data_IF_022664650130
#
_entry.id   IF_022664650130
#
_cell.length_a   1.000
_cell.length_b   1.000
_cell.length_c   1.000
_cell.angle_alpha   90.00
_cell.angle_beta   90.00
_cell.angle_gamma   90.00
#
_symmetry.space_group_name_H-M   'P 1'
#
loop_
_entity.id
_entity.type
_entity.pdbx_description
1 polymer ?
#
# COMPACT_ATOMS: atom_id res chain seq x y z
N UNK A 1 27.27 -16.18 -38.11
CA UNK A 1 27.70 -15.57 -36.74
C UNK A 1 26.19 -14.03 -36.60
N UNK A 2 24.94 -14.49 -36.26
CA UNK A 2 24.07 -14.09 -36.23
C UNK A 2 24.56 -12.57 -35.26
N UNK A 3 24.63 -11.07 -35.56
CA UNK A 3 24.78 -10.33 -34.45
C UNK A 3 23.45 -10.01 -33.93
N UNK A 4 23.48 -10.23 -32.77
CA UNK A 4 21.76 -10.04 -31.97
C UNK A 4 22.17 -8.74 -31.96
N UNK A 5 21.28 -8.02 -32.50
CA UNK A 5 20.85 -6.73 -32.55
C UNK A 5 20.28 -6.38 -30.75
N UNK A 6 21.22 -5.74 -30.19
CA UNK A 6 20.81 -5.61 -28.97
C UNK A 6 19.20 -4.04 -29.47
N UNK A 7 18.52 -5.02 -28.73
CA UNK A 7 17.16 -3.86 -28.89
C UNK A 7 17.48 -3.14 -27.43
N UNK A 8 17.25 -1.48 -28.47
CA UNK A 8 17.59 -0.71 -27.28
C UNK A 8 16.46 -0.36 -26.07
N UNK A 9 16.64 -0.26 -24.95
CA UNK A 9 16.08 -0.02 -24.18
C UNK A 9 14.89 0.36 -24.12
N UNK A 10 13.44 0.32 -23.81
CA UNK A 10 12.04 0.82 -23.99
C UNK A 10 12.32 2.03 -24.14
N UNK A 11 12.52 3.54 -24.80
CA UNK A 11 12.66 4.51 -23.91
C UNK A 11 11.16 5.15 -22.64
N UNK A 12 12.20 6.18 -21.93
CA UNK A 12 10.85 6.20 -21.28
C UNK A 12 9.58 7.07 -21.75
N UNK A 13 8.32 6.83 -21.30
CA UNK A 13 7.44 7.70 -21.99
C UNK A 13 7.29 8.93 -21.28
N UNK A 14 8.34 9.48 -21.16
CA UNK A 14 7.93 10.59 -20.19
C UNK A 14 6.45 11.20 -20.41
N UNK A 15 6.45 12.11 -21.69
CA UNK A 15 5.32 12.43 -22.33
C UNK A 15 4.00 12.33 -21.56
N UNK A 16 3.09 10.74 -22.27
CA UNK A 16 2.62 10.42 -21.50
C UNK A 16 2.27 10.18 -20.10
N UNK A 17 3.33 10.30 -19.37
CA UNK A 17 3.45 9.87 -18.21
C UNK A 17 2.88 11.63 -17.23
N UNK A 18 3.54 13.07 -18.05
CA UNK A 18 3.73 14.09 -17.29
C UNK A 18 2.32 14.18 -17.93
N UNK A 19 1.54 13.91 -18.93
CA UNK A 19 -0.26 14.24 -19.17
C UNK A 19 -0.77 13.89 -18.40
N UNK A 20 -1.15 12.29 -17.79
CA UNK A 20 -1.41 11.42 -17.12
C UNK A 20 -1.46 12.38 -15.50
N UNK A 21 -0.46 12.46 -14.89
CA UNK A 21 -0.13 12.89 -14.13
C UNK A 21 -0.72 14.44 -13.83
N UNK A 22 -0.52 15.51 -14.64
CA UNK A 22 -1.22 16.16 -14.38
C UNK A 22 -2.79 16.69 -14.85
N UNK A 23 -2.97 15.83 -15.51
CA UNK A 23 -4.57 15.27 -15.22
C UNK A 23 -4.90 14.92 -14.00
N UNK A 24 -4.34 13.86 -13.77
CA UNK A 24 -4.64 13.52 -12.16
C UNK A 24 -4.41 14.49 -11.20
N UNK A 25 -3.48 15.30 -11.08
CA UNK A 25 -3.15 16.51 -10.26
C UNK A 25 -4.42 17.16 -10.48
N UNK A 26 -4.78 17.63 -11.34
CA UNK A 26 -5.57 18.89 -11.91
C UNK A 26 -7.41 18.45 -11.37
N UNK A 27 -7.36 17.55 -11.41
CA UNK A 27 -8.64 16.68 -11.07
C UNK A 27 -8.84 16.95 -9.08
N UNK A 28 -7.74 16.05 -8.83
CA UNK A 28 -7.13 16.57 -7.37
C UNK A 28 -7.37 17.79 -6.39
N UNK A 29 -6.81 18.53 -7.48
CA UNK A 29 -6.52 20.35 -6.79
C UNK A 29 -8.14 20.97 -6.93
N UNK A 30 -8.78 20.71 -7.82
CA UNK A 30 -10.52 20.55 -8.05
C UNK A 30 -11.02 20.31 -7.09
N UNK A 31 -10.88 19.01 -6.44
CA UNK A 31 -11.77 18.31 -5.60
C UNK A 31 -11.22 19.00 -4.27
N UNK A 32 -9.81 19.46 -3.98
CA UNK A 32 -9.71 20.36 -2.81
C UNK A 32 -10.35 21.65 -2.74
N UNK A 33 -10.83 22.51 -4.00
CA UNK A 33 -12.09 23.41 -3.54
C UNK A 33 -12.94 23.42 -3.17
N UNK A 34 -13.41 21.83 -2.89
CA UNK A 34 -14.75 21.15 -2.37
C UNK A 34 -14.53 20.85 -0.79
N UNK A 35 -13.32 20.57 -0.59
CA UNK A 35 -12.94 20.29 0.89
C UNK A 35 -13.33 21.16 1.93
N UNK A 36 -14.52 21.28 3.12
CA UNK A 36 -14.39 21.94 3.96
C UNK A 36 -13.17 23.05 4.75
N UNK A 37 -13.18 23.56 5.16
CA UNK A 37 -12.31 24.51 5.42
C UNK A 37 -11.84 24.33 6.54
N UNK A 38 -12.53 23.05 7.84
CA UNK A 38 -12.14 22.65 9.07
C UNK A 38 -11.53 21.39 9.02
N UNK A 39 -11.80 20.48 7.61
CA UNK A 39 -10.90 19.65 7.00
C UNK A 39 -9.56 19.83 6.60
N UNK A 40 -9.51 20.67 6.40
CA UNK A 40 -7.75 21.40 5.86
C UNK A 40 -7.12 22.03 6.99
N UNK A 41 -7.63 22.45 7.86
CA UNK A 41 -7.19 22.82 9.62
C UNK A 41 -6.64 21.50 9.96
N UNK A 42 -5.47 21.59 10.18
CA UNK A 42 -4.69 20.69 11.17
C UNK A 42 -5.50 20.29 12.89
N UNK A 43 -5.76 18.73 12.88
CA UNK A 43 -6.58 19.02 13.80
C UNK A 43 -6.22 17.68 15.27
N UNK A 44 -6.37 17.20 15.89
CA UNK A 44 -6.03 16.21 16.89
C UNK A 44 -6.65 15.01 16.77
N UNK A 45 -8.05 15.31 16.04
CA UNK A 45 -9.05 14.24 15.94
C UNK A 45 -9.08 13.19 15.12
N UNK A 46 -7.77 13.01 14.42
CA UNK A 46 -6.98 11.30 13.87
C UNK A 46 -5.52 11.34 14.02
N UNK A 47 -5.56 10.45 14.26
CA UNK A 47 -3.98 9.86 15.33
C UNK A 47 -2.87 10.26 14.17
N UNK A 48 -2.86 10.38 13.03
CA UNK A 48 -1.87 11.04 11.84
C UNK A 48 -1.51 12.56 11.94
N UNK A 49 -2.44 13.22 12.13
CA UNK A 49 -2.55 14.53 12.21
C UNK A 49 -1.95 14.56 14.08
N UNK A 50 -2.91 14.12 15.46
CA UNK A 50 -1.88 13.93 16.37
C UNK A 50 -0.69 14.08 16.89
N UNK A 51 -0.12 12.68 15.86
CA UNK A 51 1.21 12.84 16.20
C UNK A 51 2.08 13.62 15.46
N UNK A 52 2.07 13.99 14.58
CA UNK A 52 2.70 15.25 13.36
C UNK A 52 2.50 16.44 14.58
N UNK A 53 1.42 16.77 15.03
CA UNK A 53 1.50 17.75 15.92
C UNK A 53 2.56 17.92 17.32
N UNK A 54 1.73 16.81 17.89
CA UNK A 54 3.31 16.39 18.72
C UNK A 54 4.43 16.48 18.76
N UNK A 55 5.40 15.97 17.50
CA UNK A 55 6.36 15.36 17.25
C UNK A 55 6.23 17.78 16.79
N UNK A 56 5.95 18.33 16.48
CA UNK A 56 6.27 19.62 16.37
C UNK A 56 6.14 20.51 17.47
N UNK A 57 5.73 20.37 18.37
CA UNK A 57 4.97 20.69 19.99
C UNK A 57 6.27 20.35 21.20
N UNK A 58 6.31 19.11 20.68
CA UNK A 58 7.06 18.39 21.75
C UNK A 58 8.14 17.53 21.32
N UNK A 59 8.53 17.31 20.16
CA UNK A 59 9.52 16.69 19.67
C UNK A 59 9.31 15.34 19.78
N UNK A 60 8.41 14.85 20.76
CA UNK A 60 7.64 12.99 20.46
C UNK A 60 6.41 12.85 19.62
N UNK A 61 7.25 11.38 19.14
CA UNK A 61 6.15 10.92 18.47
C UNK A 61 5.75 10.30 19.18
N UNK A 62 4.50 10.71 19.72
CA UNK A 62 3.42 10.21 21.32
C UNK A 62 1.91 11.29 20.50
N UNK A 63 1.01 10.63 22.07
CA UNK A 63 -0.19 11.43 22.02
C UNK A 63 -1.37 11.07 20.79
N UNK A 64 -1.31 9.84 19.89
CA UNK A 64 -2.25 10.03 19.01
C UNK A 64 -3.76 10.00 19.32
N UNK A 65 -3.92 10.03 20.42
CA UNK A 65 -5.26 10.36 20.70
C UNK A 65 -6.16 11.02 21.30
N UNK A 66 -7.24 11.31 21.70
CA UNK A 66 -8.24 12.05 22.65
C UNK A 66 -7.32 12.95 23.56
N UNK A 67 -6.71 12.15 24.24
CA UNK A 67 -5.99 12.79 25.43
C UNK A 67 -4.55 12.24 25.64
N UNK A 68 -3.47 12.84 26.07
CA UNK A 68 -2.25 13.03 25.59
C UNK A 68 -2.07 11.43 26.25
N UNK A 69 -1.70 10.17 26.01
CA UNK A 69 -1.32 9.00 26.08
C UNK A 69 0.38 8.62 26.09
N UNK A 70 1.11 9.50 26.02
CA UNK A 70 2.58 9.56 26.10
C UNK A 70 2.95 8.56 24.34
N UNK A 71 4.45 8.40 24.64
CA UNK A 71 4.87 7.64 23.55
C UNK A 71 4.32 6.97 22.83
N UNK A 72 3.56 6.56 21.38
CA UNK A 72 2.94 5.43 20.57
C UNK A 72 4.05 5.21 19.36
N UNK A 73 3.63 4.10 18.99
CA UNK A 73 3.80 3.29 17.79
C UNK A 73 2.81 2.73 17.25
N UNK A 74 1.27 3.88 17.35
CA UNK A 74 0.31 3.19 16.61
C UNK A 74 0.48 3.37 15.33
N UNK A 75 0.78 4.38 14.73
CA UNK A 75 1.08 4.76 13.16
C UNK A 75 2.71 4.22 13.04
N UNK A 76 2.89 3.82 11.20
CA UNK A 76 4.27 3.83 10.95
C UNK A 76 5.12 4.77 10.59
N UNK A 77 6.45 5.28 10.79
CA UNK A 77 6.94 6.75 10.97
C UNK A 77 6.59 7.78 10.29
N UNK A 78 7.03 7.33 8.65
CA UNK A 78 7.23 8.16 7.48
C UNK A 78 6.12 8.98 7.38
N UNK A 79 4.64 8.58 7.67
CA UNK A 79 3.27 9.91 7.01
C UNK A 79 3.60 10.41 8.51
N UNK A 80 3.26 10.27 9.92
CA UNK A 80 3.52 11.62 10.72
C UNK A 80 4.75 12.54 10.74
N UNK A 81 6.48 11.91 10.50
CA UNK A 81 7.39 12.76 10.59
C UNK A 81 7.16 13.84 8.91
N UNK A 82 6.55 13.05 8.01
CA UNK A 82 6.64 14.10 6.73
C UNK A 82 5.99 15.43 6.86
N UNK A 83 4.31 14.88 7.44
CA UNK A 83 3.11 15.66 7.71
C UNK A 83 4.15 16.84 9.33
N UNK A 84 4.29 16.06 10.28
CA UNK A 84 5.09 17.38 11.13
C UNK A 84 6.63 18.50 10.53
N UNK A 85 7.15 17.58 9.51
CA UNK A 85 7.87 18.59 8.70
C UNK A 85 7.00 19.66 8.02
N UNK A 86 6.33 19.20 7.22
CA UNK A 86 5.31 20.29 6.78
C UNK A 86 4.74 21.39 7.85
N UNK A 87 3.99 21.15 9.12
CA UNK A 87 3.66 21.77 10.13
C UNK A 87 4.95 22.59 10.78
N UNK A 88 5.73 21.95 10.89
CA UNK A 88 7.01 23.62 11.08
C UNK A 88 7.72 23.89 10.47
N UNK A 89 7.44 24.10 9.15
CA UNK A 89 7.61 24.99 8.01
C UNK A 89 6.87 25.89 7.65
N UNK A 90 5.37 25.68 7.75
CA UNK A 90 4.10 26.39 7.69
C UNK A 90 3.32 26.53 8.40
N UNK A 91 3.47 25.95 9.54
CA UNK A 91 2.48 25.99 10.74
C UNK A 91 1.91 24.65 11.11
N UNK A 92 1.11 24.71 12.00
CA UNK A 92 0.00 24.29 12.51
C UNK A 92 -0.91 25.66 12.02
N UNK A 93 -1.50 25.39 11.08
CA UNK A 93 -2.22 26.33 10.46
C UNK A 93 -2.49 25.88 9.25
N UNK A 94 -4.35 26.76 8.75
CA UNK A 94 -4.79 26.50 7.14
C UNK A 94 -3.80 26.18 6.56
N UNK A 95 -2.59 26.91 6.47
CA UNK A 95 -1.76 26.92 5.05
C UNK A 95 -0.95 25.39 5.23
N UNK A 96 -0.28 24.89 6.47
CA UNK A 96 0.32 24.04 6.65
C UNK A 96 -0.63 22.84 6.33
N UNK A 97 -1.87 22.75 6.92
CA UNK A 97 -2.94 22.19 6.38
C UNK A 97 -2.66 21.65 4.75
N UNK A 98 -3.17 22.71 3.83
CA UNK A 98 -3.25 23.04 2.85
C UNK A 98 -2.15 22.09 1.56
N UNK A 99 -1.35 22.88 2.87
CA UNK A 99 0.55 21.93 1.65
C UNK A 99 0.77 20.46 1.91
N UNK A 100 -0.25 19.79 3.23
CA UNK A 100 -0.16 18.76 3.57
C UNK A 100 -1.02 18.17 2.63
N UNK A 101 -2.28 18.43 2.15
CA UNK A 101 -3.58 18.14 1.18
C UNK A 101 -3.20 17.87 0.26
N UNK A 102 -2.04 19.02 -0.59
CA UNK A 102 -1.54 19.23 -1.72
C UNK A 102 -0.32 18.25 -1.75
N UNK A 103 0.30 17.71 -1.10
CA UNK A 103 1.49 16.83 -1.09
C UNK A 103 0.87 15.68 -1.40
N UNK A 104 -0.38 14.98 -0.74
CA UNK A 104 -0.89 13.87 -0.44
C UNK A 104 -1.33 13.62 -2.15
N UNK A 105 -1.72 14.65 -2.95
CA UNK A 105 -2.47 14.43 -3.71
C UNK A 105 -1.26 14.13 -4.94
N UNK A 106 -0.13 15.03 -4.92
CA UNK A 106 0.65 14.88 -5.49
C UNK A 106 1.46 13.24 -5.44
N UNK A 107 1.42 13.07 -4.48
CA UNK A 107 2.05 11.44 -4.24
C UNK A 107 0.42 10.41 -4.61
N UNK A 108 -0.95 10.49 -4.74
CA UNK A 108 -1.91 10.12 -5.41
C UNK A 108 -1.56 10.52 -7.02
N UNK A 109 -1.50 11.36 -7.53
CA UNK A 109 -1.22 11.23 -8.82
C UNK A 109 0.10 10.81 -9.75
N UNK A 110 0.88 10.98 -8.50
CA UNK A 110 2.34 10.30 -9.12
C UNK A 110 2.05 8.96 -9.50
N UNK A 111 1.36 8.26 -8.81
CA UNK A 111 1.26 6.88 -9.36
C UNK A 111 0.43 6.50 -10.63
N UNK A 112 -0.43 7.12 -10.71
CA UNK A 112 -1.05 7.19 -11.89
C UNK A 112 -0.62 8.00 -13.27
N UNK A 113 0.39 9.18 -13.28
CA UNK A 113 0.78 9.57 -14.15
C UNK A 113 2.38 8.56 -14.37
N UNK A 114 2.79 7.33 -13.47
CA UNK A 114 3.65 6.22 -13.65
C UNK A 114 3.18 5.39 -14.36
N UNK A 115 2.15 5.16 -14.67
CA UNK A 115 1.59 3.69 -15.66
C UNK A 115 1.80 3.60 -16.63
N UNK A 116 2.18 4.19 -17.33
CA UNK A 116 2.61 4.66 -18.91
C UNK A 116 4.03 3.39 -18.74
N UNK A 117 5.03 4.14 -17.68
CA UNK A 117 5.97 3.76 -17.76
C UNK A 117 6.59 2.27 -16.83
N UNK A 118 5.23 1.96 -15.53
CA UNK A 118 5.01 0.94 -15.10
C UNK A 118 4.24 -0.47 -15.66
N UNK A 119 3.82 0.13 -16.64
CA UNK A 119 3.06 -0.74 -17.50
C UNK A 119 4.14 -1.81 -18.88
N UNK A 120 5.18 -0.20 -19.34
CA UNK A 120 5.62 -1.07 -20.05
C UNK A 120 7.22 -1.74 -19.66
N UNK A 121 7.39 -1.32 -18.38
CA UNK A 121 8.47 -2.31 -17.60
C UNK A 121 8.26 -4.03 -17.02
N UNK A 122 6.59 -3.99 -16.89
CA UNK A 122 6.03 -5.26 -16.44
C UNK A 122 6.22 -5.81 -17.88
N UNK A 123 5.91 -5.37 -19.25
CA UNK A 123 5.76 -6.10 -20.11
C UNK A 123 4.69 -5.61 -20.89
N UNK A 124 3.63 -5.40 -19.95
CA UNK A 124 2.38 -5.28 -19.86
C UNK A 124 1.85 -4.17 -21.27
N UNK A 125 2.66 -2.95 -21.53
CA UNK A 125 3.03 -2.03 -22.44
C UNK A 125 2.72 -1.11 -22.27
N UNK A 126 3.17 0.06 -22.81
CA UNK A 126 3.04 1.42 -22.34
C UNK A 126 1.57 2.17 -22.28
N UNK A 127 0.51 1.56 -23.19
CA UNK A 127 -0.75 2.06 -23.68
C UNK A 127 -1.66 1.26 -22.91
N UNK A 128 -1.36 0.24 -22.32
CA UNK A 128 -2.21 -0.18 -21.01
C UNK A 128 -2.48 0.80 -20.34
N UNK A 129 -0.80 0.83 -19.77
CA UNK A 129 -0.58 1.62 -18.72
C UNK A 129 -1.31 3.29 -18.99
N UNK A 130 -1.08 3.69 -20.25
CA UNK A 130 -1.76 5.08 -20.29
C UNK A 130 -3.46 5.32 -20.56
N UNK A 131 -4.09 3.88 -20.59
CA UNK A 131 -5.51 3.63 -20.47
C UNK A 131 -5.95 3.93 -19.08
N UNK A 132 -5.35 2.88 -18.63
CA UNK A 132 -5.33 2.53 -16.80
C UNK A 132 -5.06 3.88 -16.25
N UNK A 133 -3.44 4.79 -16.85
CA UNK A 133 -3.86 6.14 -16.41
C UNK A 133 -4.86 7.30 -16.15
N UNK A 134 -4.95 7.19 -17.19
CA UNK A 134 -6.17 8.16 -17.11
C UNK A 134 -7.46 7.57 -16.55
N UNK A 135 -7.54 6.63 -16.32
CA UNK A 135 -9.07 6.03 -16.01
C UNK A 135 -9.01 5.85 -14.71
N UNK A 136 -7.71 5.85 -13.61
CA UNK A 136 -7.38 6.58 -12.59
C UNK A 136 -7.45 7.74 -11.65
N UNK A 137 -6.86 8.65 -13.34
CA UNK A 137 -6.66 10.27 -12.75
C UNK A 137 -7.71 10.65 -12.70
N UNK A 138 -9.20 10.28 -13.13
CA UNK A 138 -10.64 10.80 -13.53
C UNK A 138 -11.30 9.34 -12.22
N UNK A 139 -10.58 8.61 -11.95
CA UNK A 139 -11.60 8.10 -10.48
C UNK A 139 -11.66 8.73 -9.10
N UNK A 140 -12.75 8.74 -9.01
CA UNK A 140 -13.25 9.56 -8.20
C UNK A 140 -12.81 8.98 -6.61
N UNK A 141 -12.25 9.14 -5.83
CA UNK A 141 -10.96 8.91 -4.77
C UNK A 141 -11.20 10.00 -3.55
N UNK A 142 -11.45 9.60 -1.95
CA UNK A 142 -11.18 10.44 -1.20
C UNK A 142 -9.62 10.11 -0.98
N UNK A 143 -9.24 11.46 -0.38
CA UNK A 143 -7.76 11.63 -0.30
C UNK A 143 -7.47 10.75 0.95
N UNK A 144 -6.32 10.01 0.16
CA UNK A 144 -5.76 9.06 1.45
C UNK A 144 -4.54 9.43 2.25
N UNK A 145 -4.70 9.14 3.17
CA UNK A 145 -3.52 9.43 5.03
C UNK A 145 -2.22 9.13 4.45
N UNK A 146 -1.25 8.67 3.14
CA UNK A 146 -0.37 8.00 3.19
C UNK A 146 -0.09 7.27 2.38
N UNK A 147 -1.67 6.80 1.65
CA UNK A 147 -1.93 5.70 0.61
C UNK A 147 -1.32 5.80 -0.42
N UNK A 148 -1.56 7.08 -1.07
CA UNK A 148 -0.44 7.36 -2.03
C UNK A 148 0.59 7.48 -2.15
N UNK A 149 1.75 7.74 -1.06
CA UNK A 149 3.01 7.03 -1.24
C UNK A 149 3.32 6.03 -1.24
N UNK A 150 2.39 4.48 -0.63
CA UNK A 150 2.56 3.52 -0.58
C UNK A 150 2.60 2.75 -1.67
N UNK A 151 1.32 3.63 -2.54
CA UNK A 151 1.21 3.31 -3.97
C UNK A 151 2.48 3.79 -5.15
N UNK A 152 3.30 4.62 -5.01
CA UNK A 152 3.86 5.25 -5.52
C UNK A 152 5.36 3.83 -5.62
N UNK A 153 5.53 3.56 -4.14
CA UNK A 153 6.65 2.67 -3.54
C UNK A 153 6.38 1.66 -3.85
N UNK A 154 5.37 1.30 -3.91
CA UNK A 154 4.78 -0.27 -4.47
C UNK A 154 5.11 -0.31 -5.82
N UNK A 155 4.62 0.61 -6.76
CA UNK A 155 4.97 0.73 -8.45
C UNK A 155 6.14 0.39 -8.55
N UNK A 156 7.27 1.32 -7.94
CA UNK A 156 8.48 1.33 -8.27
C UNK A 156 9.01 0.03 -7.74
N UNK A 157 8.80 -0.64 -6.58
CA UNK A 157 9.05 -1.65 -6.03
C UNK A 157 9.24 -3.35 -6.73
N UNK A 158 7.68 -3.22 -7.65
CA UNK A 158 7.43 -3.69 -8.44
C UNK A 158 8.19 -3.87 -9.85
N UNK A 159 8.44 -2.49 -9.95
CA UNK A 159 9.47 -2.50 -11.36
C UNK A 159 10.98 -3.17 -11.17
N UNK A 160 11.35 -2.83 -9.93
CA UNK A 160 12.90 -3.51 -9.00
C UNK A 160 13.15 -4.64 -9.01
N UNK A 161 11.90 -5.00 -8.09
CA UNK A 161 11.87 -6.65 -8.76
C UNK A 161 11.84 -7.35 -9.41
N UNK A 162 11.37 -7.14 -10.57
CA UNK A 162 11.15 -7.45 -12.03
C UNK A 162 12.46 -7.11 -12.72
N UNK A 163 12.83 -5.97 -12.38
CA UNK A 163 14.27 -6.15 -13.37
C UNK A 163 15.30 -6.27 -12.78
N UNK A 164 15.39 -7.13 -10.54
CA UNK A 164 15.96 -7.81 -10.25
C UNK A 164 16.20 -9.12 -11.10
N UNK A 165 14.77 -9.54 -11.34
CA UNK A 165 14.69 -11.04 -12.22
C UNK A 165 14.86 -11.03 -13.41
N UNK A 166 15.04 -10.45 -13.92
CA UNK A 166 15.80 -10.02 -15.74
C UNK A 166 16.78 -10.15 -15.84
N UNK A 167 17.45 -9.40 -14.91
CA UNK A 167 19.22 -9.66 -14.53
C UNK A 167 19.63 -10.82 -14.38
N UNK A 168 19.01 -12.03 -13.07
CA UNK A 168 19.10 -13.26 -13.01
C UNK A 168 19.34 -13.88 -14.16
N UNK A 169 17.94 -14.23 -14.84
CA UNK A 169 18.00 -14.76 -15.77
C UNK A 169 18.89 -14.44 -17.22
N UNK A 170 18.85 -13.09 -17.34
CA UNK A 170 20.01 -12.65 -18.46
C UNK A 170 21.34 -13.04 -17.98
N UNK A 171 22.07 -12.73 -17.09
CA UNK A 171 23.80 -12.31 -16.76
C UNK A 171 23.94 -14.22 -16.05
N UNK A 172 22.39 -15.17 -16.20
CA UNK A 172 23.39 -16.29 -15.27
C UNK A 172 23.98 -16.78 -14.24
N UNK A 173 23.65 -15.38 -13.32
CA UNK A 173 24.94 -15.47 -12.50
C UNK A 173 23.55 -14.20 -11.13
N UNK A 174 24.32 -14.16 -10.19
CA UNK A 174 23.37 -13.95 -8.98
C UNK A 174 24.03 -12.78 -8.89
N UNK A 175 22.51 -11.98 -9.02
CA UNK A 175 22.15 -10.71 -8.87
C UNK A 175 23.93 -9.83 -7.87
N UNK A 176 24.07 -8.58 -8.04
CA UNK A 176 24.70 -8.46 -7.40
C UNK A 176 24.79 -7.95 -5.82
N UNK A 177 25.44 -8.31 -4.91
CA UNK A 177 25.13 -8.17 -3.51
C UNK A 177 23.97 -7.03 -3.11
N UNK A 178 24.99 -6.07 -3.64
CA UNK A 178 24.59 -4.30 -3.10
C UNK A 178 23.13 -4.25 -3.88
N UNK A 179 23.10 -4.89 -5.37
CA UNK A 179 21.53 -4.48 -5.74
C UNK A 179 20.77 -5.50 -4.97
N UNK A 180 20.68 -6.71 -4.22
CA UNK A 180 19.46 -7.08 -3.57
C UNK A 180 19.26 -6.48 -2.16
N UNK A 181 20.67 -6.14 -1.74
CA UNK A 181 20.89 -5.36 -0.43
C UNK A 181 19.95 -3.83 -0.72
N UNK A 182 20.26 -3.17 -1.41
CA UNK A 182 19.32 -2.41 -2.03
C UNK A 182 18.04 -1.85 -2.04
N UNK A 183 17.77 -3.02 -2.63
CA UNK A 183 16.24 -3.87 -2.96
C UNK A 183 15.52 -3.89 -1.59
N UNK A 184 16.15 -4.83 -0.67
CA UNK A 184 16.04 -5.10 0.80
C UNK A 184 15.70 -3.64 1.16
N UNK A 185 16.44 -3.06 1.32
CA UNK A 185 16.38 -1.84 2.06
C UNK A 185 15.38 -0.81 1.64
N UNK A 186 14.96 -0.93 0.64
CA UNK A 186 13.90 0.05 -0.20
C UNK A 186 12.28 -0.73 0.40
N UNK A 187 12.63 -2.25 0.28
CA UNK A 187 11.14 -2.74 0.97
C UNK A 187 11.44 -2.53 3.03
N UNK A 188 12.28 -2.23 3.01
CA UNK A 188 12.80 -2.05 4.56
C UNK A 188 12.34 -0.55 4.77
N UNK A 189 12.55 0.28 3.81
CA UNK A 189 11.88 1.65 4.14
C UNK A 189 10.60 1.54 3.86
N UNK A 190 9.90 1.31 2.93
CA UNK A 190 8.38 0.63 2.83
C UNK A 190 7.61 0.14 3.50
N UNK A 191 8.52 -0.44 4.53
CA UNK A 191 7.06 -0.63 5.70
C UNK A 191 7.32 0.59 6.99
N UNK A 192 8.02 1.26 6.74
CA UNK A 192 8.01 2.47 7.05
C UNK A 192 6.72 3.77 7.09
N UNK A 193 5.89 3.39 6.01
CA UNK A 193 5.32 4.03 5.01
C UNK A 193 3.75 3.17 5.40
N UNK A 194 3.61 1.52 4.93
CA UNK A 194 2.78 0.62 4.56
C UNK A 194 3.22 -0.77 5.02
N UNK A 195 3.33 -0.80 6.68
CA UNK A 195 3.98 -2.33 6.81
C UNK A 195 3.34 -3.83 6.33
N UNK A 196 2.47 -3.53 5.75
CA UNK A 196 1.77 -4.42 5.15
C UNK A 196 2.49 -4.87 4.07
N UNK A 197 3.66 -4.19 3.34
CA UNK A 197 4.14 -4.78 2.39
C UNK A 197 5.89 -5.73 2.81
N UNK A 198 5.12 -6.02 3.98
CA UNK A 198 5.92 -7.32 4.42
C UNK A 198 5.65 -8.64 4.11
N UNK A 199 4.01 -8.43 4.03
CA UNK A 199 3.42 -9.90 3.35
C UNK A 199 4.08 -10.14 1.79
N UNK A 200 3.58 -8.84 0.83
CA UNK A 200 4.19 -9.03 -0.35
C UNK A 200 5.70 -9.52 -0.81
N UNK A 201 6.46 -8.76 0.48
CA UNK A 201 8.11 -9.10 0.48
C UNK A 201 8.11 -10.76 0.57
N UNK A 202 7.31 -11.19 1.46
CA UNK A 202 7.68 -12.65 1.64
C UNK A 202 6.65 -13.24 0.42
N UNK A 203 5.97 -13.03 -0.18
CA UNK A 203 5.23 -13.56 -1.10
C UNK A 203 6.50 -12.85 -2.29
N UNK A 204 7.03 -12.31 -2.31
CA UNK A 204 8.23 -12.43 -3.78
C UNK A 204 9.39 -13.14 -3.54
N UNK A 205 10.36 -13.25 -2.06
CA UNK A 205 10.57 -14.33 -1.66
C UNK A 205 10.23 -15.51 -1.83
N UNK A 206 9.32 -16.13 -1.21
CA UNK A 206 8.71 -17.19 -1.43
C UNK A 206 7.93 -17.36 -3.19
N UNK A 207 8.20 -16.97 -4.12
CA UNK A 207 7.80 -16.99 -5.38
C UNK A 207 9.31 -17.37 -5.83
N UNK A 208 10.00 -16.34 -5.02
CA UNK A 208 11.92 -16.85 -5.83
C UNK A 208 12.53 -18.42 -5.51
N UNK A 209 12.55 -18.05 -4.55
CA UNK A 209 12.85 -19.78 -3.71
C UNK A 209 11.81 -20.65 -4.17
N UNK A 210 10.81 -20.61 -4.62
CA UNK A 210 9.98 -21.67 -5.28
C UNK A 210 10.46 -21.91 -6.79
N UNK A 211 10.39 -21.00 -7.47
CA UNK A 211 10.50 -21.10 -9.36
C UNK A 211 12.17 -21.06 -9.08
N UNK A 212 12.96 -20.86 -8.25
CA UNK A 212 14.63 -20.82 -9.13
C UNK A 212 14.71 -21.87 -7.39
N UNK A 213 15.11 -23.15 -8.16
CA UNK A 213 15.47 -24.65 -7.12
C UNK A 213 17.46 -24.31 -7.14
N UNK A 214 18.27 -23.21 -7.63
CA UNK A 214 18.83 -23.03 -7.57
C UNK A 214 19.40 -22.78 -5.82
N UNK A 215 20.05 -23.41 -5.18
CA UNK A 215 20.32 -23.21 -3.87
C UNK A 215 21.31 -21.96 -4.05
N UNK A 216 22.20 -21.81 -4.98
CA UNK A 216 23.26 -20.60 -4.97
C UNK A 216 22.59 -19.50 -4.91
N UNK A 217 21.45 -19.09 -5.36
CA UNK A 217 20.67 -18.12 -5.69
C UNK A 217 20.05 -17.66 -4.05
N UNK A 218 19.64 -18.56 -3.27
CA UNK A 218 19.34 -18.12 -1.82
C UNK A 218 19.68 -17.09 -1.47
N UNK A 219 21.31 -17.49 -1.24
CA UNK A 219 22.19 -16.31 -0.52
C UNK A 219 21.41 -15.17 -0.63
N UNK A 220 21.01 -14.57 -2.48
CA UNK A 220 20.82 -13.61 -2.92
C UNK A 220 19.37 -13.18 -2.80
N UNK A 221 19.13 -13.90 -1.91
CA UNK A 221 17.11 -13.83 -1.57
C UNK A 221 17.83 -13.82 -0.13
N UNK A 222 18.39 -13.95 0.82
CA UNK A 222 18.57 -13.91 2.08
C UNK A 222 19.17 -12.17 2.13
N UNK A 223 20.22 -11.77 1.02
CA UNK A 223 20.64 -10.30 1.43
C UNK A 223 19.47 -9.54 1.34
N UNK A 224 17.98 -9.47 0.19
CA UNK A 224 17.30 -8.74 0.19
C UNK A 224 16.33 -8.83 1.63
N UNK A 225 16.11 -9.96 2.53
CA UNK A 225 15.78 -9.84 4.34
C UNK A 225 16.90 -9.01 4.84
N UNK A 226 18.08 -9.37 4.75
CA UNK A 226 19.06 -8.95 5.70
C UNK A 226 19.15 -7.01 5.24
N UNK A 227 18.84 -6.27 3.94
CA UNK A 227 18.89 -5.06 3.59
C UNK A 227 17.47 -4.58 4.05
N UNK A 228 16.47 -5.44 4.26
CA UNK A 228 15.00 -4.82 4.78
C UNK A 228 15.14 -4.40 6.40
N UNK A 229 15.69 -5.86 6.78
CA UNK A 229 16.05 -5.61 8.24
C UNK A 229 16.74 -4.33 8.67
N UNK A 230 18.04 -4.21 8.08
CA UNK A 230 18.89 -3.08 8.39
C UNK A 230 18.34 -1.63 8.46
N UNK A 231 16.92 -1.45 7.51
CA UNK A 231 16.49 0.06 7.63
C UNK A 231 15.34 -0.30 8.65
N UNK A 232 15.04 -1.53 8.97
CA UNK A 232 13.44 -1.80 9.89
C UNK A 232 14.28 -1.74 11.53
N UNK A 233 15.98 -1.92 11.34
CA UNK A 233 16.15 -2.08 13.25
C UNK A 233 15.93 -0.92 13.68
N UNK A 234 16.34 0.47 13.23
CA UNK A 234 16.83 1.49 13.86
C UNK A 234 15.72 2.16 14.73
N UNK A 235 14.44 1.92 14.09
CA UNK A 235 12.47 2.20 14.22
C UNK A 235 12.19 0.80 15.40
N UNK A 236 12.60 -0.13 15.14
CA UNK A 236 12.54 -1.14 16.21
C UNK A 236 13.26 -0.74 17.22
N UNK A 237 14.39 -0.37 17.64
CA UNK A 237 14.79 -0.01 18.59
C UNK A 237 14.46 1.05 19.37
N UNK A 238 14.02 2.34 18.46
CA UNK A 238 13.44 3.34 19.28
C UNK A 238 12.32 2.73 19.91
N UNK A 239 11.49 2.07 19.09
CA UNK A 239 10.33 1.24 19.66
C UNK A 239 10.34 0.71 21.11
N UNK A 240 11.30 -0.35 21.18
CA UNK A 240 11.78 -1.04 22.53
C UNK A 240 12.14 0.04 23.30
N UNK A 241 13.14 0.88 23.15
CA UNK A 241 13.34 2.03 24.23
C UNK A 241 11.43 2.91 24.53
N UNK A 242 11.16 3.25 23.62
CA UNK A 242 9.85 3.76 24.04
C UNK A 242 8.85 3.04 24.76
N UNK A 243 8.41 1.66 24.50
CA UNK A 243 7.31 0.93 24.81
C UNK A 243 7.52 -0.38 25.37
N UNK A 244 8.93 -0.57 25.86
CA UNK A 244 9.60 -1.84 26.38
C UNK A 244 8.93 -2.91 25.72
N UNK A 245 8.87 -3.12 24.23
CA UNK A 245 8.24 -3.86 23.33
C UNK A 245 9.01 -4.44 21.97
N UNK A 246 9.07 -5.58 21.45
CA UNK A 246 9.79 -5.76 20.66
C UNK A 246 7.95 -6.28 19.18
N UNK A 247 8.22 -5.27 18.15
CA UNK A 247 6.67 -5.84 17.41
C UNK A 247 7.40 -5.41 16.01
N UNK A 248 6.84 -5.49 15.04
CA UNK A 248 6.96 -5.01 13.63
C UNK A 248 6.23 -3.44 12.98
N UNK A 249 7.07 -2.65 13.25
CA UNK A 249 7.23 -1.33 12.98
C UNK A 249 5.78 -0.49 13.54
N UNK A 250 4.18 -0.71 13.96
CA UNK A 250 3.94 -0.54 14.45
C UNK A 250 2.71 -1.20 15.48
N UNK A 251 2.22 -0.88 16.07
CA UNK A 251 1.38 -1.31 17.18
C UNK A 251 -0.27 -1.64 17.45
N UNK A 252 -0.45 -1.43 16.29
CA UNK A 252 -2.37 -1.06 16.78
C UNK A 252 -2.90 -2.39 16.09
N UNK A 253 -2.34 -2.88 15.48
CA UNK A 253 -3.12 -4.47 14.93
C UNK A 253 -4.11 -4.75 16.26
N UNK A 254 -4.21 -4.74 17.46
CA UNK A 254 -4.75 -5.45 18.38
C UNK A 254 -6.33 -4.31 18.13
N UNK A 255 -5.91 -3.21 18.23
CA UNK A 255 -7.22 -2.27 18.78
C UNK A 255 -8.07 -2.96 17.25
N UNK A 256 -7.65 -2.64 15.90
CA UNK A 256 -8.41 -2.65 14.57
C UNK A 256 -8.81 -4.07 14.60
N UNK A 257 -8.12 -5.36 14.96
CA UNK A 257 -8.61 -6.47 14.80
C UNK A 257 -10.12 -6.47 16.27
N UNK A 258 -10.02 -5.62 17.49
CA UNK A 258 -11.01 -5.42 18.45
C UNK A 258 -12.37 -4.66 17.34
N UNK A 259 -11.46 -3.79 17.41
CA UNK A 259 -13.02 -2.80 16.49
C UNK A 259 -13.63 -3.38 15.12
N UNK A 260 -12.98 -4.55 14.83
CA UNK A 260 -14.05 -5.70 13.47
C UNK A 260 -14.34 -7.03 14.04
N UNK A 261 -14.51 -7.17 15.43
CA UNK A 261 -14.71 -8.30 15.93
C UNK A 261 -15.20 -8.20 17.13
N UNK A 262 -15.97 -8.01 17.10
CA UNK A 262 -17.23 -8.37 18.49
C UNK A 262 -18.25 -8.64 17.76
N UNK A 263 -19.24 -8.42 18.81
CA UNK A 263 -20.69 -8.44 18.93
C UNK A 263 -21.52 -7.28 18.40
N UNK A 264 -22.30 -7.26 17.50
CA UNK A 264 -22.63 -5.76 16.78
C UNK A 264 -21.44 -5.45 15.14
N UNK A 265 -20.55 -6.18 15.36
CA UNK A 265 -19.24 -5.77 14.80
C UNK A 265 -19.95 -5.42 13.10
N UNK A 266 -19.44 -4.28 12.18
CA UNK A 266 -19.88 -4.29 10.96
C UNK A 266 -18.50 -4.24 9.99
N UNK A 267 -18.49 -4.62 8.25
CA UNK A 267 -17.01 -4.79 7.60
C UNK A 267 -16.75 -3.35 7.32
N UNK A 268 -17.36 -2.65 7.25
CA UNK A 268 -17.60 -1.32 6.88
C UNK A 268 -17.04 -0.07 7.83
N UNK A 269 -16.49 0.76 7.81
CA UNK A 269 -16.19 1.62 9.11
C UNK A 269 -17.23 3.17 9.20
N UNK A 270 -17.91 2.89 7.89
CA UNK A 270 -18.62 4.40 7.49
C UNK A 270 -19.95 3.88 7.85
N UNK A 271 -19.98 2.71 8.40
CA UNK A 271 -21.37 2.28 8.91
C UNK A 271 -21.82 3.13 10.30
N UNK A 272 -22.71 3.76 10.53
CA UNK A 272 -23.01 4.87 11.50
C UNK A 272 -23.21 4.30 12.62
N UNK A 273 -23.14 2.42 12.83
CA UNK A 273 -23.08 2.21 14.01
C UNK A 273 -21.84 1.64 14.76
N UNK A 274 -20.37 1.99 13.64
CA UNK A 274 -19.69 1.54 14.03
C UNK A 274 -18.93 2.19 14.72
N UNK A 275 -19.08 2.71 15.34
CA UNK A 275 -18.48 3.85 16.66
C UNK A 275 -19.42 3.63 18.09
N UNK A 276 -20.40 3.21 17.82
CA UNK A 276 -21.49 2.64 19.13
C UNK A 276 -20.50 1.88 19.78
N UNK A 277 -20.14 0.76 19.48
CA UNK A 277 -19.24 0.02 20.13
C UNK A 277 -18.51 -0.86 19.22
N UNK A 278 -17.11 -1.43 20.11
CA UNK A 278 -16.68 -0.93 20.96
C UNK A 278 -16.03 0.61 21.13
N UNK A 279 -16.25 0.90 22.21
CA UNK A 279 -15.25 2.91 22.19
C UNK A 279 -14.13 2.80 21.39
N UNK A 280 -13.54 3.42 20.60
CA UNK A 280 -12.50 4.18 20.34
C UNK A 280 -11.68 4.93 21.01
N UNK A 281 -10.68 5.09 21.16
CA UNK A 281 -9.70 5.50 22.27
C UNK A 281 -9.32 7.04 21.58
N UNK A 282 -9.34 7.26 20.39
CA UNK A 282 -9.92 8.38 19.32
C UNK A 282 -11.32 9.46 19.71
N UNK A 283 -12.25 8.79 20.25
CA UNK A 283 -12.95 9.39 20.50
C UNK A 283 -13.84 9.21 22.07
N UNK A 284 -13.08 8.75 22.65
CA UNK A 284 -13.58 8.15 24.00
C UNK A 284 -12.40 8.10 25.34
N UNK A 285 -12.06 9.18 25.99
CA UNK A 285 -11.74 9.46 26.87
C UNK A 285 -11.12 8.41 27.73
N UNK A 286 -12.06 7.54 28.13
CA UNK A 286 -12.00 6.45 28.75
C UNK A 286 -10.83 5.61 28.30
N UNK A 287 -11.21 4.96 27.42
CA UNK A 287 -10.65 4.67 26.12
C UNK A 287 -9.01 5.00 26.54
N UNK A 288 -8.90 5.97 26.02
CA UNK A 288 -7.45 6.73 26.07
C UNK A 288 -7.03 6.64 27.70
N UNK A 289 -7.78 7.15 28.65
CA UNK A 289 -7.11 6.84 30.19
C UNK A 289 -7.00 5.27 30.22
N UNK A 290 -7.42 4.31 29.85
CA UNK A 290 -6.70 2.82 30.10
C UNK A 290 -5.49 2.79 29.33
N UNK A 291 -5.36 3.46 28.53
CA UNK A 291 -3.76 3.49 27.27
C UNK A 291 -2.95 4.07 28.30
N UNK A 292 -3.55 5.33 29.27
CA UNK A 292 -2.29 5.86 29.82
C UNK A 292 -2.07 5.02 30.93
N UNK A 293 -3.00 4.60 31.66
CA UNK A 293 -2.91 3.51 33.17
C UNK A 293 -1.89 1.93 32.46
N UNK A 294 -1.84 1.47 31.62
CA UNK A 294 -2.03 0.27 30.86
C UNK A 294 -0.80 0.26 30.35
N UNK A 295 -0.59 1.33 29.45
CA UNK A 295 0.41 1.35 28.53
C UNK A 295 0.01 1.12 26.93
N UNK A 296 0.58 1.59 25.92
CA UNK A 296 -0.37 1.48 24.60
C UNK A 296 -0.06 -0.42 24.57
N UNK A 297 1.30 -0.71 24.50
CA UNK A 297 1.73 -2.22 23.94
C UNK A 297 0.89 -3.38 25.26
N UNK A 298 0.10 -2.89 26.26
CA UNK A 298 -0.62 -3.64 26.97
C UNK A 298 -2.07 -3.57 26.79
N UNK A 299 -2.42 -2.37 26.64
CA UNK A 299 -3.78 -2.22 25.78
C UNK A 299 -4.47 -2.94 24.03
N UNK A 300 -2.82 -2.62 23.38
CA UNK A 300 -3.58 -3.36 22.46
C UNK A 300 -2.91 -5.02 22.07
N UNK A 301 -2.78 -5.49 22.98
CA UNK A 301 -2.46 -7.42 23.44
C UNK A 301 -4.02 -7.65 24.32
N UNK A 302 -4.30 -6.56 24.47
CA UNK A 302 -5.95 -6.68 25.44
C UNK A 302 -6.94 -6.83 24.36
N UNK A 303 -6.88 -5.86 23.36
CA UNK A 303 -7.74 -5.78 22.62
C UNK A 303 -7.92 -6.65 21.64
N UNK A 304 -6.44 -7.48 21.05
CA UNK A 304 -5.99 -8.38 20.34
C UNK A 304 -6.58 -10.13 20.89
N UNK A 305 -6.74 -9.90 22.10
CA UNK A 305 -7.05 -10.84 22.91
C UNK A 305 -8.50 -11.05 22.86
N UNK A 306 -9.16 -10.14 23.08
CA UNK A 306 -10.52 -9.58 23.43
C UNK A 306 -11.07 -10.42 22.16
N UNK A 307 -10.56 -9.56 20.63
CA UNK A 307 -11.28 -9.89 19.09
C UNK A 307 -10.75 -11.44 19.31
N UNK A 308 -9.58 -12.26 19.26
CA UNK A 308 -9.94 -13.48 19.22
C UNK A 308 -10.04 -14.14 19.65
N UNK A 309 -10.56 -14.23 21.38
CA UNK A 309 -11.79 -14.51 21.84
C UNK A 309 -13.05 -14.60 21.44
N UNK A 310 -13.63 -13.53 20.72
CA UNK A 310 -14.94 -13.58 20.08
C UNK A 310 -14.93 -14.12 18.80
N UNK A 311 -13.63 -14.25 18.02
CA UNK A 311 -13.54 -14.89 16.79
C UNK A 311 -13.65 -16.53 16.70
N UNK A 312 -13.06 -16.96 18.20
CA UNK A 312 -12.54 -18.03 18.54
C UNK A 312 -14.28 -18.84 18.87
N UNK A 313 -14.92 -18.31 19.90
CA UNK A 313 -16.34 -18.14 20.04
C UNK A 313 -17.48 -18.15 18.50
N UNK A 314 -17.04 -17.31 17.81
CA UNK A 314 -18.45 -16.95 17.24
C UNK A 314 -17.73 -17.22 15.43
N UNK A 315 -16.96 -18.49 15.30
CA UNK A 315 -16.28 -19.09 14.02
C UNK A 315 -17.59 -19.00 12.86
N UNK A 316 -18.53 -18.57 12.64
CA UNK A 316 -19.37 -18.52 11.74
C UNK A 316 -19.44 -16.67 11.15
N UNK A 317 -19.56 -16.12 12.35
CA UNK A 317 -20.25 -14.65 12.30
C UNK A 317 -19.12 -13.95 11.77
N UNK A 318 -17.84 -14.34 12.41
CA UNK A 318 -16.24 -13.88 11.96
C UNK A 318 -15.98 -14.40 10.59
N UNK A 319 -16.64 -14.98 10.06
CA UNK A 319 -16.23 -16.20 8.44
C UNK A 319 -17.60 -15.20 7.54
N UNK A 320 -18.30 -14.83 8.21
CA UNK A 320 -19.41 -13.55 7.38
C UNK A 320 -18.67 -12.22 7.49
N UNK A 321 -18.30 -11.74 8.45
CA UNK A 321 -17.42 -10.27 8.79
C UNK A 321 -15.82 -10.50 7.56
N UNK A 322 -15.69 -11.73 7.74
CA UNK A 322 -14.05 -11.73 6.39
C UNK A 322 -14.87 -11.67 5.38
N UNK A 323 -16.05 -12.81 4.73
CA UNK A 323 -16.40 -12.45 3.56
C UNK A 323 -17.01 -11.19 2.90
N UNK A 324 -17.41 -10.50 4.27
CA UNK A 324 -18.07 -8.73 3.58
C UNK A 324 -16.56 -7.77 3.30
N UNK A 325 -15.63 -8.05 3.97
CA UNK A 325 -14.50 -7.62 3.83
C UNK A 325 -13.60 -7.91 2.64
N UNK A 326 -13.89 -8.79 2.44
CA UNK A 326 -13.32 -9.47 0.82
C UNK A 326 -14.50 -8.64 -0.18
N UNK A 327 -15.63 -8.82 -0.07
CA UNK A 327 -16.45 -8.52 -0.93
C UNK A 327 -16.16 -6.71 -1.25
N UNK A 328 -16.25 -5.73 0.15
CA UNK A 328 -16.24 -4.65 -0.31
C UNK A 328 -14.30 -4.30 -0.24
N UNK A 329 -13.50 -5.04 -0.02
CA UNK A 329 -12.43 -4.75 -0.59
C UNK A 329 -12.01 -4.85 -1.71
N UNK A 330 -12.55 -6.12 -2.80
CA UNK A 330 -12.64 -6.05 -4.15
C UNK A 330 -13.97 -5.52 -5.10
N UNK A 331 -15.27 -4.98 -4.29
CA UNK A 331 -15.70 -4.89 -5.29
C UNK A 331 -16.90 -3.36 -4.34
N UNK A 332 -15.74 -2.83 -4.07
CA UNK A 332 -16.19 -0.83 -3.42
C UNK A 332 -17.35 -1.11 -2.52
N UNK A 333 -17.53 0.10 -2.13
CA UNK A 333 -18.96 -0.08 -1.31
C UNK A 333 -19.98 -0.53 -1.71
N UNK A 334 -21.24 -1.11 -1.68
CA UNK A 334 -22.12 -1.95 -2.58
C UNK A 334 -23.93 -1.06 -2.12
N UNK A 335 -23.30 -0.30 -1.04
CA UNK A 335 -24.74 0.37 -0.87
C UNK A 335 -24.50 1.64 -1.33
N UNK A 336 -23.94 2.04 -2.32
CA UNK A 336 -23.46 2.84 -3.48
C UNK A 336 -23.56 2.18 -4.63
N UNK A 337 -24.80 1.87 -5.35
CA UNK A 337 -25.16 1.39 -6.80
C UNK A 337 -24.55 1.78 -8.24
N UNK A 338 -23.96 3.25 -7.97
CA UNK A 338 -22.84 3.55 -8.94
C UNK A 338 -21.32 3.26 -8.47
N UNK A 339 -20.98 3.41 -7.62
CA UNK A 339 -19.84 2.71 -7.08
C UNK A 339 -18.99 1.42 -7.21
N UNK A 340 -20.68 0.75 -7.40
CA UNK A 340 -20.54 -0.88 -7.12
C UNK A 340 -20.69 -1.14 -8.46
N UNK A 341 -21.18 -0.83 -9.49
CA UNK A 341 -21.19 -0.77 -10.51
C UNK A 341 -19.76 -0.58 -11.43
N UNK A 342 -19.25 0.75 -10.96
CA UNK A 342 -17.84 0.73 -11.12
C UNK A 342 -16.73 0.18 -10.87
N UNK A 343 -16.89 -0.48 -10.04
CA UNK A 343 -15.97 -1.28 -8.97
C UNK A 343 -16.10 -2.77 -9.56
N UNK A 344 -17.53 -3.59 -9.87
CA UNK A 344 -17.52 -4.53 -10.34
C UNK A 344 -16.85 -4.42 -11.82
N UNK A 345 -17.60 -3.36 -12.30
CA UNK A 345 -16.63 -3.78 -14.06
C UNK A 345 -14.99 -3.94 -13.80
N UNK A 346 -14.37 -3.09 -12.89
CA UNK A 346 -12.87 -2.24 -13.00
C UNK A 346 -12.42 -4.27 -12.39
N UNK A 347 -13.49 -4.74 -11.41
CA UNK A 347 -12.93 -5.93 -10.44
C UNK A 347 -12.64 -7.10 -12.36
N UNK A 348 -14.34 -7.33 -12.81
CA UNK A 348 -14.22 -8.04 -13.94
C UNK A 348 -13.39 -7.46 -14.93
N UNK A 349 -12.54 -6.21 -15.39
CA UNK A 349 -11.89 -6.10 -16.29
C UNK A 349 -10.51 -6.48 -16.07
N UNK A 350 -10.09 -6.05 -14.75
CA UNK A 350 -8.61 -6.52 -13.88
C UNK A 350 -8.93 -8.62 -14.32
N UNK A 351 -9.91 -9.23 -13.71
CA UNK A 351 -10.09 -10.39 -13.98
C UNK A 351 -9.64 -10.89 -15.19
N UNK A 352 -9.99 -10.07 -16.26
CA UNK A 352 -9.82 -10.30 -18.00
C UNK A 352 -8.00 -9.94 -17.91
N UNK A 353 -7.92 -8.99 -17.25
CA UNK A 353 -6.28 -8.66 -17.49
C UNK A 353 -5.55 -9.71 -16.79
N UNK A 354 -5.65 -10.52 -15.96
CA UNK A 354 -5.23 -11.27 -15.44
C UNK A 354 -5.08 -12.58 -16.06
N UNK A 355 -6.11 -12.73 -16.45
CA UNK A 355 -5.85 -14.44 -17.48
C UNK A 355 -5.01 -13.95 -18.56
N UNK A 356 -4.85 -12.47 -19.41
CA UNK A 356 -3.96 -12.35 -20.35
C UNK A 356 -2.78 -12.19 -19.87
N UNK A 357 -2.30 -11.55 -19.02
CA UNK A 357 -0.92 -11.70 -18.04
C UNK A 357 -0.62 -12.88 -17.98
N UNK A 358 -1.23 -13.81 -17.63
CA UNK A 358 -0.68 -15.01 -17.14
C UNK A 358 -0.54 -16.10 -18.18
N UNK A 359 -0.88 -15.60 -19.59
CA UNK A 359 -0.81 -16.32 -20.94
C UNK A 359 0.19 -15.88 -21.43
N UNK A 360 0.18 -14.42 -21.53
CA UNK A 360 1.27 -13.59 -22.37
C UNK A 360 2.53 -13.28 -21.80
N UNK A 361 2.74 -12.92 -20.49
CA UNK A 361 4.05 -12.73 -19.79
C UNK A 361 4.69 -14.04 -19.47
N UNK A 362 6.00 -13.65 -19.11
CA UNK A 362 6.83 -14.65 -18.48
C UNK A 362 6.43 -14.83 -17.15
N UNK A 363 6.57 -15.62 -16.42
CA UNK A 363 6.31 -16.83 -14.93
C UNK A 363 6.31 -14.59 -14.07
N UNK A 364 7.82 -14.55 -14.19
CA UNK A 364 8.39 -14.07 -12.95
C UNK A 364 7.54 -12.32 -12.92
N UNK A 365 7.44 -11.60 -14.61
CA UNK A 365 6.59 -10.44 -14.49
C UNK A 365 5.01 -11.12 -14.36
N UNK A 366 4.76 -11.46 -14.50
CA UNK A 366 3.33 -12.11 -14.34
C UNK A 366 3.00 -12.39 -12.34
N UNK A 367 3.96 -13.03 -11.98
CA UNK A 367 4.20 -13.43 -10.36
C UNK A 367 4.29 -11.83 -9.66
N UNK A 368 5.66 -10.56 -10.50
CA UNK A 368 5.47 -9.29 -9.91
C UNK A 368 4.14 -8.67 -9.60
N UNK A 369 2.97 -8.76 -10.69
CA UNK A 369 1.84 -8.31 -10.39
C UNK A 369 0.72 -9.01 -9.19
N UNK A 370 0.72 -10.23 -9.46
CA UNK A 370 -0.29 -11.20 -8.98
C UNK A 370 -0.11 -11.08 -7.24
N UNK A 371 1.66 -11.86 -7.01
CA UNK A 371 1.63 -11.69 -5.47
C UNK A 371 0.63 -10.62 -4.43
N UNK A 372 1.20 -8.86 -4.92
CA UNK A 372 0.72 -7.89 -4.08
C UNK A 372 -0.81 -8.24 -3.63
N UNK A 373 -1.29 -8.14 -5.38
CA UNK A 373 -2.95 -8.73 -5.24
C UNK A 373 -3.66 -9.94 -4.63
N UNK A 374 -2.73 -11.01 -4.02
CA UNK A 374 -2.91 -12.26 -3.41
C UNK A 374 -2.59 -12.04 -2.01
N UNK A 375 -1.24 -11.37 -1.72
CA UNK A 375 -0.74 -11.00 -0.48
C UNK A 375 -1.44 -9.72 0.52
N UNK A 376 -1.30 -8.73 -0.33
CA UNK A 376 -1.90 -7.39 0.91
C UNK A 376 -2.68 -7.63 0.98
N UNK A 377 -3.90 -7.66 0.32
CA UNK A 377 -5.38 -7.84 1.20
C UNK A 377 -5.89 -8.67 2.18
N UNK A 378 -4.84 -9.32 2.81
CA UNK A 378 -4.43 -10.76 3.85
C UNK A 378 -4.99 -9.87 4.91
N UNK A 379 -4.53 -8.89 5.17
CA UNK A 379 -4.51 -8.00 6.71
C UNK A 379 -6.02 -7.43 7.07
N UNK A 380 -6.71 -6.42 5.62
CA UNK A 380 -7.33 -6.05 5.57
C UNK A 380 -8.94 -7.07 5.35
N UNK A 381 -8.84 -8.54 5.41
CA UNK A 381 -10.02 -9.03 5.51
C UNK A 381 -9.85 -9.62 7.12
N UNK A 382 -8.94 -8.86 8.18
CA UNK A 382 -9.45 -9.60 9.53
C UNK A 382 -9.77 -8.29 9.92
N UNK A 383 -9.55 -6.59 9.43
CA UNK A 383 -10.06 -5.47 9.93
C UNK A 383 -11.22 -4.82 9.59
N UNK A 384 -11.63 -3.91 9.97
CA UNK A 384 -12.43 -3.13 9.15
C UNK A 384 -11.87 -2.74 7.96
N UNK A 385 -13.11 -2.60 6.86
CA UNK A 385 -12.79 -2.07 5.33
C UNK A 385 -13.09 -0.92 5.84
N UNK A 386 -12.37 -0.02 5.15
CA UNK A 386 -12.20 1.77 4.93
C UNK A 386 -11.28 1.49 3.18
N UNK A 387 -12.16 2.61 2.25
CA UNK A 387 -11.91 2.87 0.76
C UNK A 387 -10.70 3.29 0.69
N UNK A 388 -9.63 3.88 1.67
CA UNK A 388 -8.72 4.14 0.95
C UNK A 388 -7.35 2.82 1.53
N UNK A 389 -8.18 1.71 2.01
CA UNK A 389 -7.03 0.61 2.17
C UNK A 389 -6.66 -0.30 1.08
N UNK A 390 -7.26 -0.09 -0.03
CA UNK A 390 -7.05 -0.60 -0.99
C UNK A 390 -5.92 -0.30 -2.65
N UNK A 391 -5.94 1.37 -1.90
CA UNK A 391 -5.34 2.72 -2.49
C UNK A 391 -3.99 2.11 -3.52
N UNK A 392 -2.86 1.50 -2.49
CA UNK A 392 -1.86 1.27 -2.56
C UNK A 392 -1.66 -0.11 -3.83
N UNK A 393 -2.54 -0.70 -3.45
CA UNK A 393 -2.61 -1.97 -4.96
C UNK A 393 -3.72 -1.48 -5.77
N UNK A 394 -4.22 -0.11 -5.98
CA UNK A 394 -5.20 -0.08 -7.09
C UNK A 394 -5.23 0.25 -8.30
N UNK A 395 -4.22 0.91 -8.66
CA UNK A 395 -3.43 0.62 -9.68
C UNK A 395 -3.06 -0.45 -10.35
N UNK A 396 -2.97 -1.22 -9.55
CA UNK A 396 -2.42 -2.57 -10.61
C UNK A 396 -3.92 -3.56 -11.01
N UNK A 397 -5.01 -2.83 -10.48
CA UNK A 397 -6.35 -3.22 -11.12
C UNK A 397 -6.64 -2.55 -12.57
N UNK A 398 -6.54 -1.32 -12.28
CA UNK A 398 -6.72 -0.06 -13.58
C UNK A 398 -5.60 -0.44 -14.57
N UNK A 399 -4.40 -1.33 -14.05
CA UNK A 399 -3.34 -1.51 -14.94
C UNK A 399 -4.06 -3.00 -15.75
N UNK A 400 -4.49 -3.74 -15.21
CA UNK A 400 -5.02 -5.21 -15.67
C UNK A 400 -6.07 -4.86 -16.58
N UNK A 401 -7.06 -3.91 -16.09
CA UNK A 401 -8.19 -3.81 -16.94
C UNK A 401 -7.66 -2.80 -18.12
N UNK A 402 -6.59 -1.77 -18.08
CA UNK A 402 -6.06 -1.45 -19.73
C UNK A 402 -5.43 -2.65 -20.17
N UNK A 403 -4.80 -3.33 -19.74
CA UNK A 403 -4.30 -4.61 -20.54
C UNK A 403 -5.65 -5.44 -21.22
N UNK A 404 -6.86 -5.67 -20.46
CA UNK A 404 -7.98 -6.28 -20.76
C UNK A 404 -8.24 -5.48 -22.46
N UNK A 405 -8.32 -4.14 -22.23
CA UNK A 405 -8.93 -3.31 -23.43
C UNK A 405 -8.17 -3.02 -24.64
N UNK A 406 -6.73 -2.78 -24.26
CA UNK A 406 -6.06 -2.53 -25.09
C UNK A 406 -5.26 -3.66 -25.62
N UNK A 407 -6.29 -4.22 -27.11
CA UNK A 407 -5.42 -4.80 -28.18
C UNK A 407 -4.31 -5.08 -29.19
N UNK A 408 -3.19 -4.45 -28.21
CA UNK A 408 -2.21 -4.85 -28.46
C UNK A 408 -1.43 -6.40 -28.68
N UNK A 409 -1.24 -7.17 -29.36
CA UNK A 409 -0.89 -8.77 -29.19
C UNK A 409 0.35 -8.66 -27.94
N UNK A 410 0.20 -9.47 -27.42
CA UNK A 410 1.39 -10.10 -25.95
C UNK A 410 2.83 -10.59 -27.51
N UNK A 411 2.96 -10.67 -28.39
CA UNK A 411 4.03 -10.80 -29.09
C UNK A 411 4.25 -9.81 -29.86
N UNK A 412 5.18 -9.14 -28.99
CA UNK A 412 6.61 -9.02 -29.65
C UNK A 412 7.88 -9.66 -28.91
N UNK A 413 7.88 -10.04 -28.02
CA UNK A 413 8.65 -11.10 -27.59
C UNK A 413 9.42 -12.20 -27.69
N UNK A 414 8.74 -13.02 -28.79
CA UNK A 414 9.15 -13.85 -29.70
C UNK A 414 9.59 -13.79 -31.38
N UNK A 415 10.92 -12.81 -31.35
CA UNK A 415 11.87 -13.31 -32.13
C UNK A 415 13.11 -13.73 -31.78
N UNK A 416 12.95 -15.37 -32.14
CA UNK A 416 13.94 -16.52 -31.93
C UNK A 416 14.53 -16.22 -33.16
N UNK A 417 15.72 -15.84 -33.57
CA UNK A 417 17.09 -16.52 -34.34
C UNK A 417 17.05 -17.69 -34.62
N UNK A 418 16.13 -18.82 -34.96
CA UNK A 418 16.38 -19.90 -35.26
C UNK A 418 15.40 -20.88 -35.71
N UNK A 419 15.20 -21.01 -37.28
CA UNK A 419 14.38 -21.56 -38.14
C UNK A 419 14.87 -21.65 -39.00
N UNK A 420 16.38 -22.45 -39.21
CA UNK A 420 16.42 -23.26 -40.50
C UNK A 420 16.57 -24.52 -40.00
N UNK A 421 15.12 -24.86 -41.03
CA UNK A 421 15.21 -26.27 -42.00
C UNK A 421 13.88 -25.71 -43.18
#
# INVERSE_FOLDING_TARGET
MVIARRRSPPRFPWRPCLLVFAVALAVRVFFLTLIPEDALQPSGDWELEAIAMSIVETGQFANPYIEPTGPTAHLPPVPPLYLALIYKIFGITMLGGIVGWLIQMIFQSAIWGLLPWIGERLGVGWRAGLIAGFAGALWPQWIAHGEGLAAVLLGLLVVAIVRRWDAIDRLSAAPRAAASLLLGAAFGFSFHVQPVFLVVLLGYLGFEVWHRSDRARWASTGLVLVGALIVSIPWGIRNYRALDAVFFVRSNFGLELRMGNHEGATANIDDPHFNDWPPHPRTHASEAEKIREWGEVAYMRESGREAVGWIRSNLGESARLTAQRVRYFWLGALDDPVMALAFVTLAGLAALGVVRVARGLPAAHAAALLIPLLTYPLVYYLVPWQHRYRFPIEWMLFLLAGAALYWGSPGRLRDRPGGTQ
#
